data_IF_387752250337
#
_entry.id   IF_387752250337
#
_cell.length_a   1.000
_cell.length_b   1.000
_cell.length_c   1.000
_cell.angle_alpha   90.00
_cell.angle_beta   90.00
_cell.angle_gamma   90.00
#
_symmetry.space_group_name_H-M   'P 1'
#
loop_
_entity.id
_entity.type
_entity.pdbx_description
1 polymer ?
#
# COMPACT_ATOMS: atom_id res chain seq x y z
N UNK A 1 -11.07 -12.20 -26.36
CA UNK A 1 -11.22 -10.43 -26.42
C UNK A 1 -9.73 -10.09 -27.46
N UNK A 2 -9.99 -8.71 -28.09
CA UNK A 2 -9.13 -8.64 -28.95
C UNK A 2 -8.88 -7.41 -28.08
N UNK A 3 -7.43 -7.17 -27.35
CA UNK A 3 -6.80 -5.78 -26.62
C UNK A 3 -6.68 -4.75 -27.53
N UNK A 4 -5.79 -5.08 -28.41
CA UNK A 4 -5.53 -4.07 -29.62
C UNK A 4 -6.35 -3.26 -30.14
N UNK A 5 -7.66 -3.24 -29.62
CA UNK A 5 -8.96 -2.10 -30.07
C UNK A 5 -9.25 -1.27 -28.56
N UNK A 6 -8.32 -2.13 -27.73
CA UNK A 6 -8.82 -0.95 -26.44
C UNK A 6 -8.20 0.30 -26.10
N UNK A 7 -8.93 0.74 -25.37
CA UNK A 7 -7.84 2.19 -24.71
C UNK A 7 -7.33 2.24 -23.39
N UNK A 8 -5.31 1.97 -23.82
CA UNK A 8 -4.88 2.14 -22.54
C UNK A 8 -5.34 3.78 -21.83
N UNK A 9 -5.72 3.22 -20.59
CA UNK A 9 -6.21 4.42 -20.22
C UNK A 9 -4.98 4.94 -18.75
N UNK A 10 -4.16 3.47 -18.20
CA UNK A 10 -3.31 3.60 -17.42
C UNK A 10 -1.96 2.71 -17.38
N UNK A 11 -0.98 2.59 -16.57
CA UNK A 11 -0.15 2.05 -16.60
C UNK A 11 0.93 2.20 -15.11
N UNK A 12 1.34 0.74 -14.71
CA UNK A 12 1.85 0.65 -13.11
C UNK A 12 3.36 -0.09 -13.38
N UNK A 13 3.66 -0.53 -12.74
CA UNK A 13 4.79 -1.47 -12.26
C UNK A 13 4.42 -3.01 -12.79
N UNK A 14 3.45 -3.15 -12.59
CA UNK A 14 3.01 -4.39 -12.81
C UNK A 14 2.22 -4.59 -13.73
N UNK A 15 1.07 -4.05 -14.17
CA UNK A 15 0.04 -4.28 -15.31
C UNK A 15 -0.15 -2.98 -15.74
N UNK A 16 -0.69 -3.06 -16.97
CA UNK A 16 -1.40 -2.08 -17.96
C UNK A 16 -2.96 -1.91 -17.75
N UNK A 17 -3.72 -0.89 -17.64
CA UNK A 17 -4.86 -0.41 -17.38
C UNK A 17 -6.14 -0.47 -18.34
N UNK A 18 -6.71 -0.70 -19.43
CA UNK A 18 -7.35 -0.96 -20.35
C UNK A 18 -8.84 -0.69 -20.15
N UNK A 19 -9.40 0.48 -20.83
CA UNK A 19 -10.91 0.50 -20.37
C UNK A 19 -11.96 -0.35 -21.52
N UNK A 20 -12.52 -1.20 -20.96
CA UNK A 20 -13.39 -1.79 -20.98
C UNK A 20 -14.60 -1.33 -21.93
N UNK A 21 -15.78 -2.21 -22.40
CA UNK A 21 -17.39 -1.38 -22.81
C UNK A 21 -17.93 -1.59 -21.44
N UNK A 22 -19.25 -1.35 -20.82
CA UNK A 22 -20.00 -1.43 -19.70
C UNK A 22 -19.82 -1.05 -18.54
N UNK A 23 -18.73 -0.17 -18.63
CA UNK A 23 -18.01 0.73 -16.92
C UNK A 23 -17.04 0.20 -16.51
N UNK A 24 -15.86 -1.06 -17.15
CA UNK A 24 -15.48 -1.92 -16.68
C UNK A 24 -13.67 -1.71 -17.22
N UNK A 25 -12.79 -2.44 -16.38
CA UNK A 25 -11.78 -1.44 -16.62
C UNK A 25 -10.94 -3.23 -16.98
N UNK A 26 -9.88 -3.43 -17.32
CA UNK A 26 -9.17 -4.69 -17.72
C UNK A 26 -7.56 -4.19 -16.85
N UNK A 27 -7.57 -4.88 -15.44
CA UNK A 27 -5.87 -4.77 -15.12
C UNK A 27 -5.35 -5.77 -15.70
N UNK A 28 -4.67 -5.53 -16.52
CA UNK A 28 -3.52 -6.85 -17.15
C UNK A 28 -2.16 -6.55 -17.04
N UNK A 29 -1.68 -7.78 -16.16
CA UNK A 29 -0.50 -7.69 -15.76
C UNK A 29 0.46 -8.02 -16.75
N UNK A 30 1.85 -7.96 -16.60
CA UNK A 30 3.00 -7.83 -17.44
C UNK A 30 3.45 -9.65 -17.26
N UNK A 31 4.00 -9.95 -18.33
CA UNK A 31 4.27 -11.41 -18.90
C UNK A 31 5.60 -11.79 -17.67
N UNK A 32 5.32 -12.60 -17.20
CA UNK A 32 6.64 -13.19 -16.32
C UNK A 32 6.02 -13.30 -14.36
N UNK A 33 4.94 -12.24 -14.55
CA UNK A 33 4.46 -11.90 -12.86
C UNK A 33 3.79 -13.62 -12.62
N UNK A 34 4.20 -13.89 -11.73
CA UNK A 34 3.44 -15.15 -11.06
C UNK A 34 2.04 -15.07 -10.88
N UNK A 35 1.45 -16.22 -11.58
CA UNK A 35 0.22 -16.85 -11.58
C UNK A 35 -0.53 -16.48 -10.12
N UNK A 36 0.66 -17.29 -9.00
CA UNK A 36 -0.71 -17.08 -7.44
C UNK A 36 -0.69 -15.61 -7.43
N UNK A 37 -0.23 -14.78 -7.85
CA UNK A 37 0.14 -13.34 -6.84
C UNK A 37 -1.07 -12.99 -7.29
N UNK A 38 -1.33 -12.71 -8.82
CA UNK A 38 -2.83 -12.33 -9.26
C UNK A 38 -3.91 -13.37 -8.89
N UNK A 39 -3.72 -14.12 -8.75
CA UNK A 39 -5.08 -14.94 -8.39
C UNK A 39 -5.26 -14.62 -6.64
N UNK A 40 -3.97 -14.35 -5.58
CA UNK A 40 -4.09 -14.13 -4.34
C UNK A 40 -4.38 -12.30 -4.95
N UNK A 41 -4.55 -11.13 -5.43
CA UNK A 41 -5.21 -10.44 -6.02
C UNK A 41 -6.35 -10.78 -5.67
N UNK A 42 -7.12 -11.20 -7.02
CA UNK A 42 -8.13 -11.67 -7.46
C UNK A 42 -9.44 -11.91 -6.20
N UNK A 43 -8.42 -12.99 -5.11
CA UNK A 43 -9.25 -13.35 -4.34
C UNK A 43 -9.23 -12.43 -3.02
N UNK A 44 -8.60 -11.83 -3.05
CA UNK A 44 -8.59 -10.51 -1.75
C UNK A 44 -9.78 -9.51 -1.85
N UNK A 45 -9.59 -9.19 -3.82
CA UNK A 45 -10.87 -8.07 -3.77
C UNK A 45 -12.21 -8.85 -3.87
N UNK A 46 -12.30 -10.17 -4.16
CA UNK A 46 -13.64 -10.78 -3.44
C UNK A 46 -14.20 -10.33 -2.28
N UNK A 47 -13.22 -10.46 -0.91
CA UNK A 47 -13.45 -10.70 -0.32
C UNK A 47 -13.25 -9.42 0.50
N UNK A 48 -12.50 -8.70 0.03
CA UNK A 48 -12.88 -7.00 0.42
C UNK A 48 -13.64 -6.44 -0.17
N UNK A 49 -14.23 -6.83 -1.36
CA UNK A 49 -15.62 -6.07 -1.68
C UNK A 49 -17.22 -6.32 -0.95
N UNK A 50 -16.98 -7.55 0.12
CA UNK A 50 -17.97 -8.08 0.96
C UNK A 50 -17.69 -7.43 1.81
N UNK A 51 -16.61 -6.87 2.46
CA UNK A 51 -16.57 -6.03 3.58
C UNK A 51 -16.97 -4.59 3.76
N UNK A 52 -16.12 -3.85 2.65
CA UNK A 52 -16.19 -2.46 2.24
C UNK A 52 -17.39 -2.24 1.34
N UNK A 53 -17.63 -1.04 0.80
CA UNK A 53 -18.58 -0.30 -0.27
C UNK A 53 -17.85 0.33 -0.74
N UNK A 54 -16.16 0.84 -0.13
CA UNK A 54 -15.38 2.26 -0.80
C UNK A 54 -14.79 1.53 -1.88
N UNK A 55 -14.81 0.35 -2.66
CA UNK A 55 -13.75 -0.56 -3.47
C UNK A 55 -14.56 -0.57 -4.69
N UNK A 56 -13.30 -0.72 -5.98
CA UNK A 56 -14.04 -1.37 -7.00
C UNK A 56 -14.64 -2.59 -7.32
N UNK A 57 -15.82 -3.22 -7.60
CA UNK A 57 -16.09 -4.76 -7.95
C UNK A 57 -15.52 -5.30 -8.39
N UNK A 58 -14.95 -6.37 -7.92
CA UNK A 58 -14.47 -7.60 -8.97
C UNK A 58 -15.05 -8.05 -9.85
N UNK A 59 -14.91 -8.24 -10.85
CA UNK A 59 -16.00 -9.05 -12.00
C UNK A 59 -15.36 -10.41 -12.39
N UNK A 60 -14.25 -10.54 -12.96
CA UNK A 60 -13.61 -11.77 -13.30
C UNK A 60 -11.88 -11.86 -13.44
N UNK A 61 -11.25 -12.87 -13.01
CA UNK A 61 -10.05 -13.61 -13.92
C UNK A 61 -9.95 -13.66 -15.32
N UNK A 62 -9.62 -13.01 -16.36
CA UNK A 62 -9.13 -13.65 -17.83
C UNK A 62 -7.73 -13.89 -17.62
N UNK A 63 -7.75 -14.84 -18.97
CA UNK A 63 -6.37 -15.26 -19.82
C UNK A 63 -6.86 -14.71 -20.84
N UNK A 64 -5.29 -13.79 -21.37
CA UNK A 64 -5.33 -13.20 -22.99
C UNK A 64 -4.12 -13.33 -23.52
N UNK A 65 -4.28 -13.36 -24.45
CA UNK A 65 -2.94 -13.83 -25.39
C UNK A 65 -1.47 -14.18 -24.32
N UNK A 66 -1.53 -15.29 -23.31
CA UNK A 66 -1.15 -15.63 -22.42
C UNK A 66 -0.90 -14.58 -21.16
N UNK A 67 -0.84 -13.82 -20.96
CA UNK A 67 -1.63 -12.57 -19.79
C UNK A 67 -2.34 -12.94 -19.04
N UNK A 68 -2.06 -13.16 -18.05
CA UNK A 68 -3.65 -12.70 -16.56
C UNK A 68 -3.76 -11.45 -16.76
N UNK A 69 -5.26 -11.13 -16.28
CA UNK A 69 -5.70 -10.47 -15.65
C UNK A 69 -6.85 -10.18 -15.23
N UNK A 70 -7.29 -8.84 -14.62
CA UNK A 70 -8.44 -8.99 -13.36
C UNK A 70 -9.80 -7.63 -14.32
N UNK A 71 -10.92 -8.27 -14.19
CA UNK A 71 -11.81 -7.26 -14.67
C UNK A 71 -11.96 -6.92 -13.55
N UNK A 72 -12.59 -4.89 -13.65
CA UNK A 72 -12.65 -4.67 -12.38
C UNK A 72 -14.00 -3.57 -13.15
N UNK A 73 -14.50 -2.53 -12.04
CA UNK A 73 -15.25 -1.59 -11.83
C UNK A 73 -14.49 -0.40 -12.43
N UNK A 74 -15.18 0.23 -13.60
CA UNK A 74 -14.63 1.12 -13.51
C UNK A 74 -14.80 2.64 -12.82
N UNK A 75 -13.59 3.10 -12.20
CA UNK A 75 -13.87 4.16 -11.53
C UNK A 75 -13.79 5.65 -12.25
N UNK A 76 -14.98 6.28 -12.44
CA UNK A 76 -14.84 7.94 -13.00
C UNK A 76 -14.52 8.53 -12.11
N UNK A 77 -13.07 8.99 -11.79
CA UNK A 77 -12.56 10.10 -10.64
C UNK A 77 -11.12 10.43 -10.87
N UNK A 78 -10.90 10.80 -9.89
CA UNK A 78 -9.28 11.53 -9.69
C UNK A 78 -8.76 10.86 -8.30
N UNK A 79 -7.12 10.32 -8.69
CA UNK A 79 -6.28 9.88 -7.48
C UNK A 79 -6.44 11.48 -6.57
N UNK A 80 -6.44 11.12 -5.23
CA UNK A 80 -6.31 12.18 -4.17
C UNK A 80 -5.09 12.87 -4.14
N UNK A 81 -3.47 12.24 -4.88
CA UNK A 81 -2.45 12.48 -4.74
C UNK A 81 -2.54 13.88 -6.52
N UNK A 82 -3.05 13.72 -7.24
CA UNK A 82 -3.23 14.50 -8.20
C UNK A 82 -4.17 15.88 -7.83
N UNK A 83 -5.17 15.46 -6.90
CA UNK A 83 -6.36 16.79 -6.22
C UNK A 83 -5.57 17.48 -5.32
N UNK A 84 -4.30 17.11 -4.84
CA UNK A 84 -3.55 17.40 -3.62
C UNK A 84 -2.50 18.31 -4.31
N UNK A 85 -2.07 17.93 -4.96
CA UNK A 85 -1.08 18.50 -6.30
C UNK A 85 -1.46 19.66 -6.96
N UNK A 86 -3.06 19.53 -7.58
CA UNK A 86 -3.89 20.56 -7.97
C UNK A 86 -4.13 21.59 -7.05
N UNK A 87 -3.93 21.30 -5.59
CA UNK A 87 -4.86 22.01 -4.79
C UNK A 87 -3.78 22.00 -3.45
N UNK A 88 -2.58 22.71 -3.56
CA UNK A 88 -1.60 22.81 -2.47
C UNK A 88 -2.23 23.64 -1.28
N UNK A 89 -2.74 24.70 -1.36
CA UNK A 89 -3.30 25.26 -0.26
C UNK A 89 -4.71 24.60 0.45
N UNK A 90 -4.83 23.71 0.08
CA UNK A 90 -5.89 22.40 0.79
C UNK A 90 -5.16 21.21 1.29
N UNK A 91 -4.27 20.86 0.65
CA UNK A 91 -2.91 19.84 1.62
C UNK A 91 -3.42 19.51 3.19
N UNK A 92 -3.65 20.14 3.97
CA UNK A 92 -3.94 19.71 5.67
C UNK A 92 -5.48 19.41 4.97
N UNK A 93 -6.38 19.45 4.47
CA UNK A 93 -7.39 18.95 4.60
C UNK A 93 -7.85 17.66 3.56
N UNK A 94 -7.31 17.15 2.63
CA UNK A 94 -6.90 16.24 2.29
C UNK A 94 -6.13 15.48 2.89
N UNK A 95 -4.89 15.28 3.77
CA UNK A 95 -4.42 14.81 4.58
C UNK A 95 -4.83 14.63 5.33
N UNK A 96 -6.03 15.06 6.51
CA UNK A 96 -6.87 14.49 7.22
C UNK A 96 -7.83 14.27 6.72
N UNK A 97 -8.46 14.14 5.62
CA UNK A 97 -9.28 12.87 4.96
C UNK A 97 -8.94 12.07 4.90
N UNK A 98 -7.28 11.74 4.29
CA UNK A 98 -6.56 10.39 4.53
C UNK A 98 -6.84 9.67 5.59
N UNK A 99 -6.18 10.17 6.49
CA UNK A 99 -6.70 9.35 7.49
C UNK A 99 -7.74 8.83 8.22
N UNK A 100 -8.88 9.67 8.04
CA UNK A 100 -9.96 9.31 7.83
C UNK A 100 -10.75 8.33 6.86
N UNK A 101 -10.21 8.22 5.41
CA UNK A 101 -10.44 6.78 4.78
C UNK A 101 -9.72 5.87 5.56
N UNK A 102 -8.59 5.99 5.66
CA UNK A 102 -7.51 4.68 5.96
C UNK A 102 -7.96 3.80 7.48
N UNK A 103 -8.70 5.18 8.58
CA UNK A 103 -9.21 4.49 9.87
C UNK A 103 -10.69 3.40 9.16
N UNK A 104 -11.49 4.31 8.09
CA UNK A 104 -12.86 3.43 8.17
C UNK A 104 -12.54 2.53 7.15
N UNK A 105 -11.25 1.68 7.01
CA UNK A 105 -11.51 0.98 5.78
C UNK A 105 -10.74 -0.32 7.20
N UNK A 106 -10.41 -0.17 8.08
CA UNK A 106 -9.88 -0.87 8.88
C UNK A 106 -11.22 -1.73 10.06
N UNK A 107 -11.79 -2.20 9.17
CA UNK A 107 -13.21 -3.03 9.97
C UNK A 107 -12.40 -4.64 10.03
N UNK A 108 -12.63 -4.99 11.35
CA UNK A 108 -12.68 -6.73 11.56
C UNK A 108 -13.08 -7.64 10.11
N UNK A 109 -11.74 -9.06 10.04
CA UNK A 109 -12.46 -9.72 8.81
C UNK A 109 -12.11 -10.90 9.43
N UNK A 110 -13.04 -11.48 9.10
CA UNK A 110 -12.89 -13.19 10.09
C UNK A 110 -11.99 -14.21 8.22
N UNK A 111 -12.49 -13.43 7.10
CA UNK A 111 -12.19 -14.26 5.98
C UNK A 111 -10.48 -14.72 5.96
N UNK A 112 -10.05 -15.15 4.74
CA UNK A 112 -9.05 -16.09 4.58
C UNK A 112 -8.22 -15.14 3.87
N UNK A 113 -7.67 -14.11 4.61
CA UNK A 113 -6.69 -13.09 4.20
C UNK A 113 -5.17 -13.31 5.03
N UNK A 114 -4.23 -13.76 4.18
CA UNK A 114 -3.17 -13.69 5.49
C UNK A 114 -3.02 -12.58 6.06
N UNK A 115 -2.05 -13.32 7.21
CA UNK A 115 -2.38 -12.26 8.47
C UNK A 115 -0.69 -11.16 8.04
N UNK A 116 -1.28 -10.17 8.60
CA UNK A 116 0.09 -9.42 8.64
C UNK A 116 1.71 -9.85 9.08
N UNK A 117 1.60 -10.66 9.97
CA UNK A 117 2.89 -11.24 10.30
C UNK A 117 3.05 -12.38 9.47
N UNK A 118 2.53 -13.18 8.84
CA UNK A 118 2.57 -13.70 7.72
C UNK A 118 3.04 -13.26 6.49
N UNK A 119 2.59 -12.48 6.62
CA UNK A 119 3.25 -11.27 5.52
C UNK A 119 4.67 -10.80 5.57
N UNK A 120 4.60 -10.03 6.51
CA UNK A 120 6.12 -9.79 6.64
C UNK A 120 7.31 -10.51 6.79
N UNK A 121 6.69 -11.77 7.25
CA UNK A 121 7.79 -12.67 7.38
C UNK A 121 8.52 -13.23 6.02
N UNK A 122 7.28 -13.14 5.43
CA UNK A 122 7.11 -13.60 3.51
C UNK A 122 8.37 -13.10 3.11
N UNK A 123 7.89 -11.84 3.12
CA UNK A 123 8.45 -10.52 2.56
C UNK A 123 10.42 -10.90 3.14
N UNK A 124 9.91 -10.44 4.64
CA UNK A 124 11.39 -10.74 5.20
C UNK A 124 12.23 -12.15 4.78
N UNK A 125 11.71 -13.22 4.56
CA UNK A 125 12.69 -14.19 3.49
C UNK A 125 13.06 -13.63 2.07
N UNK A 126 12.92 -12.89 1.55
CA UNK A 126 13.07 -12.34 0.39
C UNK A 126 14.34 -11.09 0.21
N UNK A 127 14.52 -11.02 1.47
CA UNK A 127 15.51 -9.58 1.30
C UNK A 127 16.42 -10.33 1.08
N UNK A 128 17.66 -9.81 0.31
CA UNK A 128 18.81 -10.03 0.06
C UNK A 128 20.01 -9.81 0.65
N UNK A 129 19.43 -8.39 0.87
CA UNK A 129 20.48 -7.00 1.43
C UNK A 129 20.47 -6.78 3.03
N UNK A 130 19.99 -7.71 3.63
CA UNK A 130 20.14 -7.67 5.50
C UNK A 130 21.03 -9.48 5.95
N UNK A 131 21.58 -8.94 6.69
CA UNK A 131 22.42 -10.32 7.46
C UNK A 131 21.00 -11.12 8.08
N UNK A 132 21.96 -12.58 7.95
CA UNK A 132 21.07 -13.15 8.55
C UNK A 132 20.77 -13.04 10.17
N UNK A 133 21.56 -12.97 10.80
CA UNK A 133 21.06 -11.87 12.36
C UNK A 133 20.37 -11.28 12.68
N UNK A 134 20.36 -9.94 11.49
CA UNK A 134 19.31 -9.24 11.45
C UNK A 134 17.94 -9.28 11.23
N UNK A 135 18.04 -10.72 10.21
CA UNK A 135 16.73 -11.20 9.74
C UNK A 135 16.11 -11.66 11.19
N UNK A 136 16.92 -12.62 12.10
CA UNK A 136 16.24 -13.00 12.96
C UNK A 136 16.18 -12.41 14.38
N UNK A 137 16.76 -11.33 14.21
CA UNK A 137 16.39 -10.10 14.98
C UNK A 137 14.98 -9.89 14.93
N UNK A 138 14.61 -9.25 13.66
CA UNK A 138 13.27 -8.78 12.98
C UNK A 138 12.50 -10.20 13.49
N UNK A 139 13.04 -11.08 13.05
CA UNK A 139 11.51 -12.21 13.18
C UNK A 139 11.12 -12.39 14.70
N UNK A 140 12.39 -12.53 15.75
CA UNK A 140 11.71 -12.40 17.10
C UNK A 140 10.97 -11.01 17.64
N UNK A 141 11.03 -10.11 17.05
CA UNK A 141 10.81 -9.10 17.30
C UNK A 141 9.27 -9.25 17.15
N UNK A 142 9.17 -9.17 16.00
CA UNK A 142 8.10 -9.39 14.93
C UNK A 142 7.12 -10.53 16.05
N UNK A 143 7.06 -11.66 16.32
CA UNK A 143 6.69 -12.61 16.93
C UNK A 143 6.09 -12.20 18.45
N UNK A 144 6.87 -11.33 19.15
CA UNK A 144 5.79 -10.25 20.40
C UNK A 144 4.95 -9.19 20.30
N UNK A 145 4.99 -8.69 18.63
CA UNK A 145 3.98 -7.80 18.44
C UNK A 145 2.23 -8.21 18.67
N UNK A 146 1.38 -7.62 19.30
CA UNK A 146 -0.12 -8.32 18.93
C UNK A 146 -0.70 -8.59 17.85
N UNK A 147 -1.31 -9.27 17.98
CA UNK A 147 -2.05 -10.21 16.85
C UNK A 147 -3.18 -8.74 16.92
N UNK A 148 -3.92 -9.38 15.51
CA UNK A 148 -4.89 -8.45 15.21
C UNK A 148 -5.86 -9.28 14.05
N UNK A 149 -6.93 -8.49 13.71
CA UNK A 149 -8.05 -9.18 12.78
C UNK A 149 -8.66 -7.82 11.70
N UNK A 150 -7.83 -6.77 11.86
CA UNK A 150 -8.49 -5.93 11.31
C UNK A 150 -7.84 -5.97 9.67
N UNK A 151 -8.74 -5.77 8.82
CA UNK A 151 -8.23 -4.97 7.53
C UNK A 151 -7.17 -4.19 6.81
N UNK A 152 -6.32 -4.67 6.56
CA UNK A 152 -4.97 -4.00 6.68
C UNK A 152 -5.18 -3.92 4.96
N UNK A 153 -4.17 -2.26 4.24
CA UNK A 153 -4.43 -2.47 3.02
C UNK A 153 -2.90 -2.32 2.44
N UNK A 154 -2.03 -2.36 3.28
CA UNK A 154 -0.69 -2.50 3.55
C UNK A 154 0.49 -1.77 2.18
N UNK A 155 -0.66 -0.95 1.25
CA UNK A 155 -0.11 -0.33 0.57
C UNK A 155 -1.06 1.35 0.46
N UNK A 156 -1.21 1.63 1.59
CA UNK A 156 -2.15 2.93 1.23
C UNK A 156 -1.65 4.33 1.60
N UNK A 157 -1.87 4.61 0.20
CA UNK A 157 -1.15 6.40 0.19
C UNK A 157 -2.30 7.22 -0.71
N UNK A 158 -2.01 8.55 -0.82
CA UNK A 158 -2.93 9.20 -1.93
C UNK A 158 -3.34 9.02 -3.46
N UNK A 159 -2.48 8.12 -3.54
CA UNK A 159 -2.38 7.56 -4.83
C UNK A 159 -3.42 6.39 -5.55
N UNK A 160 -3.19 5.73 -4.05
CA UNK A 160 -4.73 4.66 -3.97
C UNK A 160 -5.93 4.85 -3.34
N UNK A 161 -5.75 6.64 -3.25
CA UNK A 161 -7.49 6.81 -3.20
C UNK A 161 -8.31 8.00 -4.27
N UNK A 162 -9.27 7.02 -4.86
CA UNK A 162 -10.14 7.63 -5.92
C UNK A 162 -10.64 8.53 -5.49
N UNK A 163 -11.16 9.82 -6.02
CA UNK A 163 -12.65 10.53 -5.20
C UNK A 163 -12.90 10.59 -6.51
N UNK A 164 -14.43 9.88 -6.38
CA UNK A 164 -15.47 9.94 -7.73
C UNK A 164 -16.57 10.48 -6.81
N UNK A 165 -17.15 11.37 -7.65
CA UNK A 165 -18.81 11.77 -7.41
C UNK A 165 -19.15 12.10 -5.66
N UNK A 166 -18.12 13.05 -5.16
CA UNK A 166 -17.66 13.31 -3.65
C UNK A 166 -17.94 11.95 -3.11
N UNK A 167 -17.11 10.76 -3.51
CA UNK A 167 -16.79 9.69 -2.76
C UNK A 167 -15.40 8.81 -2.96
N UNK A 168 -15.19 8.38 -1.98
CA UNK A 168 -13.67 7.94 -1.99
C UNK A 168 -13.83 6.70 -2.40
N UNK A 169 -12.92 6.02 -2.94
CA UNK A 169 -12.89 4.91 -3.57
C UNK A 169 -11.08 4.34 -3.60
N UNK A 170 -11.06 3.53 -2.37
CA UNK A 170 -9.95 2.97 -2.05
C UNK A 170 -9.43 1.45 -3.43
N UNK A 171 -8.29 1.58 -4.19
CA UNK A 171 -7.34 1.01 -5.24
C UNK A 171 -7.13 -0.17 -4.85
N UNK A 172 -6.10 -0.93 -5.51
CA UNK A 172 -5.01 -1.90 -5.37
C UNK A 172 -5.14 -2.37 -4.14
N UNK A 173 -5.58 -3.69 -3.75
CA UNK A 173 -5.77 -4.63 -2.84
C UNK A 173 -4.71 -5.76 -3.01
N UNK A 174 -4.03 -5.38 -3.63
CA UNK A 174 -2.93 -6.69 -4.15
C UNK A 174 -2.46 -7.33 -2.63
N UNK A 175 -1.85 -6.00 -1.75
CA UNK A 175 -1.32 -6.30 -0.81
C UNK A 175 -1.86 -6.44 0.67
N UNK A 176 -3.36 -6.36 0.56
CA UNK A 176 -4.19 -7.10 1.60
C UNK A 176 -3.65 -7.77 2.54
N UNK A 177 -3.83 -7.80 3.95
CA UNK A 177 -3.90 -8.03 4.78
C UNK A 177 -4.69 -7.90 5.62
N UNK A 178 -4.83 -9.08 6.95
CA UNK A 178 -5.32 -9.29 7.93
C UNK A 178 -4.39 -9.08 9.57
N UNK A 179 -4.62 -7.89 10.52
CA UNK A 179 -3.78 -7.80 12.03
C UNK A 179 -3.87 -6.62 12.21
N UNK A 180 -3.08 -6.05 13.01
CA UNK A 180 -2.93 -4.88 13.98
C UNK A 180 -2.97 -3.87 13.06
N UNK A 181 -4.05 -3.07 13.08
CA UNK A 181 -3.82 -2.01 12.14
C UNK A 181 -2.85 -0.65 12.20
N UNK A 182 -1.86 -1.01 13.09
CA UNK A 182 -0.89 -0.30 13.26
C UNK A 182 0.32 -0.46 12.72
N UNK A 183 -0.02 -1.69 12.14
CA UNK A 183 1.16 -2.63 11.19
C UNK A 183 1.10 -1.54 9.37
N UNK A 184 -0.64 -1.12 9.46
CA UNK A 184 -1.17 -0.79 8.06
C UNK A 184 -0.94 0.68 8.09
N UNK A 185 -0.88 1.55 9.52
CA UNK A 185 -0.14 3.15 9.64
C UNK A 185 1.20 3.26 9.85
N UNK A 186 1.76 2.08 10.17
CA UNK A 186 3.56 2.27 10.65
C UNK A 186 3.56 1.96 8.53
N UNK A 187 3.08 1.06 7.85
CA UNK A 187 3.42 1.37 6.26
C UNK A 187 3.40 2.40 5.75
N UNK A 188 2.28 2.90 6.23
CA UNK A 188 1.63 3.97 5.46
C UNK A 188 2.24 5.26 6.22
N UNK A 189 3.32 5.27 6.83
CA UNK A 189 4.14 6.63 7.09
C UNK A 189 5.33 6.28 6.75
N UNK A 190 5.50 5.22 6.77
CA UNK A 190 6.60 5.35 5.84
C UNK A 190 6.79 5.13 4.16
N UNK A 191 6.24 4.96 3.60
CA UNK A 191 5.55 5.29 2.34
C UNK A 191 5.74 7.06 2.21
N UNK A 192 4.98 7.84 3.53
CA UNK A 192 4.92 8.89 3.33
C UNK A 192 6.18 10.14 3.51
N UNK A 193 7.39 9.34 4.53
CA UNK A 193 8.32 9.59 5.25
C UNK A 193 9.41 9.32 3.99
N UNK A 194 9.57 7.90 3.18
CA UNK A 194 10.36 8.06 2.33
C UNK A 194 10.53 7.40 1.00
N UNK A 195 9.08 7.35 0.76
CA UNK A 195 8.92 7.41 -0.73
C UNK A 195 9.36 7.91 -1.78
N UNK A 196 9.79 8.02 -2.51
CA UNK A 196 10.87 8.55 -3.70
C UNK A 196 10.00 8.68 -5.03
N UNK A 197 10.16 9.31 -5.78
CA UNK A 197 9.72 9.89 -7.05
C UNK A 197 11.02 9.50 -7.81
N UNK A 198 11.18 8.25 -8.18
CA UNK A 198 12.58 7.80 -8.89
C UNK A 198 12.90 8.57 -10.18
N UNK A 199 12.07 8.98 -11.03
CA UNK A 199 12.16 9.73 -12.28
C UNK A 199 12.24 11.35 -12.34
N UNK A 200 12.41 11.91 -11.08
CA UNK A 200 12.20 13.36 -11.41
C UNK A 200 13.28 14.12 -11.19
N UNK A 201 13.97 15.21 -11.62
CA UNK A 201 15.19 15.86 -11.09
C UNK A 201 15.20 15.95 -9.91
N UNK A 202 16.29 16.32 -9.37
CA UNK A 202 16.48 16.55 -7.10
C UNK A 202 15.96 17.41 -7.16
N UNK A 203 16.15 18.57 -7.30
CA UNK A 203 15.26 19.97 -6.81
C UNK A 203 13.73 19.37 -6.99
N UNK A 204 13.12 18.75 -8.03
CA UNK A 204 11.77 18.52 -7.64
C UNK A 204 11.85 17.54 -6.74
N UNK A 205 12.57 16.41 -6.80
CA UNK A 205 12.57 15.48 -5.67
C UNK A 205 12.25 16.16 -4.07
N UNK A 206 13.38 16.59 -4.14
CA UNK A 206 12.91 17.64 -2.64
C UNK A 206 12.09 18.40 -2.51
N UNK A 207 11.47 18.84 -3.26
CA UNK A 207 9.88 19.55 -3.07
C UNK A 207 8.96 18.28 -2.56
N UNK A 208 8.91 17.65 -3.58
CA UNK A 208 7.72 16.33 -3.22
C UNK A 208 8.38 15.92 -1.81
N UNK A 209 9.48 15.40 -1.26
CA UNK A 209 9.74 15.22 0.02
C UNK A 209 9.50 15.77 1.23
N UNK A 210 9.65 17.00 1.01
CA UNK A 210 8.83 18.29 1.93
C UNK A 210 7.29 18.31 1.99
N UNK A 211 6.62 18.27 0.84
CA UNK A 211 5.15 17.96 0.97
C UNK A 211 4.92 16.93 1.20
N UNK A 212 5.18 15.67 0.31
CA UNK A 212 5.15 14.13 1.20
C UNK A 212 5.13 14.36 2.81
N UNK A 213 6.62 14.91 4.02
CA UNK A 213 6.80 14.84 5.19
C UNK A 213 5.41 15.52 5.70
N UNK A 214 5.05 17.16 4.75
CA UNK A 214 4.04 17.50 5.80
C UNK A 214 2.54 16.82 5.55
N UNK A 215 2.34 16.29 4.75
CA UNK A 215 1.23 15.09 4.31
C UNK A 215 1.21 14.17 5.59
N UNK A 216 2.44 13.66 5.91
CA UNK A 216 2.50 12.83 6.95
C UNK A 216 2.05 13.71 8.32
N UNK A 217 2.57 14.47 8.89
CA UNK A 217 2.82 14.84 9.79
C UNK A 217 1.30 15.08 10.34
N UNK A 218 0.54 15.62 9.63
CA UNK A 218 -1.00 15.97 9.35
C UNK A 218 -1.95 14.83 9.80
N UNK A 219 -1.66 13.63 8.62
CA UNK A 219 -2.07 12.01 8.83
C UNK A 219 -1.79 11.68 9.97
N UNK A 220 -0.25 11.36 10.33
CA UNK A 220 -0.25 11.07 11.47
C UNK A 220 -1.29 11.49 12.75
N UNK A 221 -1.02 12.88 13.01
CA UNK A 221 -2.01 13.29 14.19
C UNK A 221 -3.27 13.35 14.28
N UNK A 222 -3.59 13.36 12.54
CA UNK A 222 -5.13 13.19 12.90
C UNK A 222 -5.74 11.96 13.03
N UNK A 223 -5.18 10.71 12.26
CA UNK A 223 -5.07 9.71 12.35
C UNK A 223 -5.41 9.25 14.23
N UNK A 224 -3.96 9.78 15.11
CA UNK A 224 -3.89 9.04 16.10
C UNK A 224 -4.78 10.03 17.20
N UNK A 225 -6.10 11.37 16.80
CA UNK A 225 -6.95 12.01 17.13
C UNK A 225 -8.24 11.12 17.25
N UNK A 226 -8.35 10.39 15.43
CA UNK A 226 -9.44 9.94 15.60
C UNK A 226 -9.75 8.11 15.91
N UNK A 227 -8.40 7.69 16.16
CA UNK A 227 -8.60 6.34 16.32
C UNK A 227 -8.11 5.88 17.75
N UNK A 228 -7.69 7.13 18.42
CA UNK A 228 -7.62 6.56 19.75
C UNK A 228 -6.57 5.84 20.15
N UNK A 229 -5.54 5.55 19.17
CA UNK A 229 -4.37 4.79 19.43
C UNK A 229 -3.42 5.86 19.25
N UNK A 230 -2.08 4.95 19.79
CA UNK A 230 -0.99 5.76 20.09
C UNK A 230 0.15 5.64 19.48
N UNK A 231 1.18 6.49 19.31
CA UNK A 231 2.19 6.65 18.16
C UNK A 231 2.80 5.82 18.52
N UNK A 232 3.43 5.22 20.06
CA UNK A 232 4.32 4.01 20.65
C UNK A 232 3.69 2.74 19.93
N UNK A 233 1.94 2.48 19.74
CA UNK A 233 1.74 1.40 19.38
C UNK A 233 2.17 1.12 17.89
N UNK A 234 1.84 2.31 16.76
CA UNK A 234 2.66 2.46 15.13
C UNK A 234 3.59 2.28 15.31
N UNK A 235 4.72 2.92 16.18
CA UNK A 235 6.21 2.89 16.03
C UNK A 235 6.72 1.54 16.35
N UNK A 236 6.26 0.90 17.10
CA UNK A 236 6.17 -0.79 17.25
C UNK A 236 6.24 -1.31 16.09
N UNK A 237 5.53 -1.25 15.11
CA UNK A 237 5.29 -1.96 13.95
C UNK A 237 6.59 -1.72 12.68
N UNK A 238 7.40 0.13 13.32
CA UNK A 238 8.27 0.44 12.55
C UNK A 238 9.53 -0.28 11.64
N UNK A 239 9.99 -1.16 12.80
CA UNK A 239 11.21 -2.02 12.29
C UNK A 239 10.91 -2.99 11.34
N UNK A 240 9.40 -4.22 11.71
CA UNK A 240 9.38 -5.60 10.95
C UNK A 240 8.79 -4.32 9.21
N UNK A 241 8.37 -3.63 9.32
CA UNK A 241 7.84 -2.98 8.42
C UNK A 241 8.63 -2.20 6.98
N UNK A 242 9.76 -1.92 7.67
CA UNK A 242 11.07 -1.13 7.18
C UNK A 242 11.34 -2.35 6.48
N UNK A 243 12.02 -3.33 7.47
CA UNK A 243 12.50 -4.82 7.00
C UNK A 243 12.04 -5.26 6.14
N UNK A 244 10.94 -5.54 6.10
CA UNK A 244 10.08 -6.07 4.72
C UNK A 244 9.81 -5.28 3.66
N UNK A 245 9.72 -3.85 3.95
CA UNK A 245 10.18 -3.06 2.36
C UNK A 245 11.17 -3.38 1.75
N UNK A 246 12.20 -3.85 2.40
CA UNK A 246 13.72 -4.10 1.73
C UNK A 246 13.58 -5.00 0.78
N UNK A 247 12.51 -5.82 0.64
CA UNK A 247 12.49 -6.51 -0.75
C UNK A 247 11.79 -6.20 -2.06
N UNK A 248 11.34 -5.19 -1.81
CA UNK A 248 10.44 -4.64 -2.68
C UNK A 248 11.25 -3.46 -3.75
N UNK A 249 10.56 -3.42 -5.16
CA UNK A 249 11.80 -2.50 -5.75
C UNK A 249 10.99 -0.98 -6.06
N UNK A 250 12.29 -0.61 -4.93
CA UNK A 250 12.13 1.09 -4.17
C UNK A 250 13.59 1.44 -4.65
N UNK A 251 13.84 3.08 -4.72
CA UNK A 251 15.35 3.62 -5.28
C UNK A 251 16.21 2.71 -4.17
N UNK A 252 17.71 2.84 -5.04
CA UNK A 252 18.89 2.87 -3.72
C UNK A 252 18.62 3.84 -2.79
N UNK A 253 18.33 4.71 -2.66
CA UNK A 253 18.26 6.04 -1.63
C UNK A 253 17.17 6.09 -0.72
N UNK A 254 16.23 5.50 -1.11
CA UNK A 254 14.69 4.66 0.21
C UNK A 254 15.52 3.84 0.84
N UNK A 255 16.23 2.86 -0.16
CA UNK A 255 16.90 1.15 0.43
C UNK A 255 17.70 1.69 1.36
N UNK A 256 18.90 2.62 1.01
CA UNK A 256 19.95 2.83 2.13
C UNK A 256 19.26 3.77 3.36
N UNK A 257 17.93 4.43 3.19
CA UNK A 257 17.26 4.71 4.39
C UNK A 257 17.14 3.92 5.11
N UNK A 258 16.20 2.63 4.51
CA UNK A 258 15.54 2.13 5.27
C UNK A 258 16.65 0.86 5.93
N UNK A 259 17.40 0.55 5.39
CA UNK A 259 18.49 -0.52 6.24
C UNK A 259 19.44 0.32 7.10
N UNK A 260 19.75 1.21 7.15
CA UNK A 260 19.88 2.25 8.47
C UNK A 260 19.02 2.41 9.26
N UNK A 261 17.67 2.37 9.33
CA UNK A 261 17.32 2.36 9.94
C UNK A 261 16.73 1.08 10.47
N UNK A 262 17.14 0.13 9.89
CA UNK A 262 16.48 -1.66 10.47
C UNK A 262 17.65 -1.86 11.26
N UNK A 263 19.14 -1.54 10.92
CA UNK A 263 20.48 -1.89 11.49
C UNK A 263 20.33 -1.06 12.66
N UNK A 264 20.14 -0.11 12.97
CA UNK A 264 20.00 0.98 14.07
C UNK A 264 19.17 0.15 15.10
N UNK A 265 17.81 0.03 14.40
CA UNK A 265 16.95 -1.00 15.62
C UNK A 265 17.51 -2.03 16.30
N UNK A 266 18.08 -3.04 15.18
CA UNK A 266 18.71 -4.07 15.56
C UNK A 266 20.00 -3.72 16.80
N UNK A 267 20.69 -3.07 16.65
CA UNK A 267 21.43 -2.76 17.41
C UNK A 267 21.15 -1.94 18.58
N UNK A 268 20.14 -1.76 18.63
CA UNK A 268 19.21 -1.26 19.90
C UNK A 268 18.82 -1.92 20.77
N UNK A 269 18.35 -3.36 20.15
CA UNK A 269 17.96 -4.73 20.56
C UNK A 269 18.61 -5.25 21.24
N UNK A 270 19.99 -5.34 20.85
CA UNK A 270 20.91 -6.45 21.21
C UNK A 270 21.62 -5.97 22.42
N UNK A 271 21.95 -4.35 22.63
CA UNK A 271 22.22 -3.60 23.85
C UNK A 271 21.30 -3.33 24.62
#
# INVERSE_FOLDING_TARGET
>A
MEIRKKQMIGQGNTAEIYRLDDNKILKLFRIGLNKGIIEKEYQNGIIIQNVLECVPKVYEMVEINGRYGIIYEEILGKDMLKIMMGSLWKINVYAKELAHYHLSIQKPVIDNLCTVKEKLEADLHSVDILSDENKEIVRKYLKQLPDGNELCHFDFHPGNVMVANNKEVILDWMTACRGDACADVARTCLLLKYGEVSHAPWIIRKVISFIQHHIYIVYIREYLTISQRSMEDINSWELPVAAARLCEWISENEKKILLELVNKYCNEIEN
#
